data_IF_076306693019
#
_entry.id   IF_076306693019
#
_cell.length_a   1.000
_cell.length_b   1.000
_cell.length_c   1.000
_cell.angle_alpha   90.00
_cell.angle_beta   90.00
_cell.angle_gamma   90.00
#
_symmetry.space_group_name_H-M   'P 1'
#
loop_
_entity.id
_entity.type
_entity.pdbx_description
1 polymer ?
#
# COMPACT_ATOMS: atom_id res chain seq x y z
N UNK A 1 31.77 0.53 -18.58
CA UNK A 1 32.16 0.32 -17.34
C UNK A 1 30.69 1.19 -16.43
N UNK A 2 30.07 2.06 -17.07
CA UNK A 2 28.85 2.53 -16.22
C UNK A 2 27.76 1.65 -15.98
N UNK A 3 27.37 0.82 -16.72
CA UNK A 3 26.56 -0.55 -16.46
C UNK A 3 26.15 -1.01 -15.85
N UNK A 4 27.47 -1.73 -15.33
CA UNK A 4 27.57 -2.73 -14.07
C UNK A 4 27.27 -2.04 -12.48
N UNK A 5 27.91 -0.68 -12.89
CA UNK A 5 27.48 0.07 -11.33
C UNK A 5 26.22 0.32 -11.07
N UNK A 6 25.31 0.83 -11.89
CA UNK A 6 23.82 0.63 -12.28
C UNK A 6 22.85 -0.57 -11.42
N UNK A 7 23.49 -1.79 -12.41
CA UNK A 7 22.85 -2.99 -11.80
C UNK A 7 22.93 -3.77 -10.55
N UNK A 8 24.43 -3.32 -10.16
CA UNK A 8 24.70 -3.32 -8.79
C UNK A 8 24.11 -2.52 -7.67
N UNK A 9 23.71 -1.21 -8.03
CA UNK A 9 22.87 -0.17 -7.16
C UNK A 9 21.94 -0.82 -6.99
N UNK A 10 21.32 -0.61 -8.08
CA UNK A 10 19.69 -1.44 -8.29
C UNK A 10 19.25 -2.72 -7.31
N UNK A 11 20.47 -3.84 -7.46
CA UNK A 11 20.23 -4.96 -6.25
C UNK A 11 20.71 -4.66 -5.14
N UNK A 12 21.26 -3.93 -4.60
CA UNK A 12 21.57 -3.33 -3.33
C UNK A 12 20.54 -2.15 -2.74
N UNK A 13 19.67 -1.63 -3.54
CA UNK A 13 17.85 -0.99 -3.04
C UNK A 13 17.43 -2.10 -3.13
N UNK A 14 16.94 -2.71 -3.61
CA UNK A 14 16.09 -4.37 -3.42
C UNK A 14 16.41 -5.18 -2.60
N UNK A 15 17.50 -5.12 -2.25
CA UNK A 15 17.80 -6.46 -0.72
C UNK A 15 17.93 -5.29 0.58
N UNK A 16 17.73 -3.95 0.22
CA UNK A 16 17.40 -3.65 1.36
C UNK A 16 15.64 -3.00 1.46
N UNK A 17 15.16 -3.09 0.57
CA UNK A 17 13.18 -2.75 0.28
C UNK A 17 13.20 -4.14 1.09
N UNK A 18 13.60 -5.45 0.76
CA UNK A 18 13.08 -6.57 1.59
C UNK A 18 13.51 -6.92 2.87
N UNK A 19 14.82 -6.44 3.05
CA UNK A 19 15.26 -6.89 4.28
C UNK A 19 14.58 -5.84 5.56
N UNK A 20 14.23 -4.46 5.59
CA UNK A 20 13.78 -3.61 5.59
C UNK A 20 11.82 -3.42 5.81
N UNK A 21 11.52 -4.36 5.33
CA UNK A 21 9.90 -3.96 5.17
C UNK A 21 9.12 -4.85 6.59
N UNK A 22 9.67 -5.84 7.50
CA UNK A 22 9.02 -6.45 7.97
C UNK A 22 9.31 -4.86 9.11
N UNK A 23 10.10 -4.80 9.36
CA UNK A 23 10.38 -3.23 10.80
C UNK A 23 9.35 -1.85 9.92
N UNK A 24 9.01 -1.80 8.55
CA UNK A 24 8.37 -0.88 8.10
C UNK A 24 7.30 -1.40 8.62
N UNK A 25 6.65 -2.30 8.44
CA UNK A 25 5.21 -3.31 9.02
C UNK A 25 5.58 -2.35 10.21
N UNK A 26 5.80 -2.94 11.86
CA UNK A 26 5.84 -1.93 12.53
C UNK A 26 6.05 -0.69 12.59
N UNK A 27 6.19 0.20 12.13
CA UNK A 27 6.47 1.47 12.16
C UNK A 27 5.19 2.30 11.21
N UNK A 28 4.79 1.67 10.30
CA UNK A 28 4.08 2.20 9.32
C UNK A 28 2.40 1.93 9.27
N UNK A 29 2.31 0.56 9.83
CA UNK A 29 0.70 0.17 9.75
C UNK A 29 -0.26 0.27 11.11
N UNK A 30 0.56 0.63 11.92
CA UNK A 30 -0.19 1.11 12.94
C UNK A 30 0.10 -0.48 13.86
N UNK A 31 -0.57 -0.57 14.84
CA UNK A 31 -0.72 -1.33 16.15
C UNK A 31 -0.84 -3.22 15.10
N UNK A 32 -0.45 -3.70 15.82
CA UNK A 32 -0.09 -5.26 15.64
C UNK A 32 -1.46 -5.97 15.02
N UNK A 33 -2.09 -5.32 16.23
CA UNK A 33 -3.31 -5.86 15.99
C UNK A 33 -4.67 -5.21 15.30
N UNK A 34 -4.03 -4.41 14.54
CA UNK A 34 -4.81 -3.23 13.45
C UNK A 34 -5.03 -4.11 12.28
N UNK A 35 -6.67 -3.79 11.08
CA UNK A 35 -6.01 -4.30 10.43
C UNK A 35 -5.04 -4.36 9.36
N UNK A 36 -4.89 -2.87 9.08
CA UNK A 36 -3.72 -2.66 8.43
C UNK A 36 -2.05 -4.14 8.44
N UNK A 37 -1.75 -3.91 9.76
CA UNK A 37 -0.68 -4.70 10.08
C UNK A 37 -1.01 -6.00 10.10
N UNK A 38 -2.48 -6.74 10.01
CA UNK A 38 -2.36 -8.11 10.27
C UNK A 38 -2.60 -8.01 8.75
N UNK A 39 -2.83 -7.60 7.96
CA UNK A 39 -3.43 -8.07 6.28
C UNK A 39 -2.12 -8.38 5.60
N UNK A 40 -1.21 -6.86 5.69
CA UNK A 40 -0.34 -6.93 5.10
C UNK A 40 0.93 -8.12 5.97
N UNK A 41 0.86 -8.37 6.81
CA UNK A 41 1.73 -10.00 7.87
C UNK A 41 1.23 -10.88 6.72
N UNK A 42 -0.35 -11.20 6.36
CA UNK A 42 -0.79 -12.22 5.88
C UNK A 42 -0.34 -12.17 4.69
N UNK A 43 -0.19 -10.80 4.13
CA UNK A 43 0.75 -11.11 2.37
C UNK A 43 1.96 -11.38 2.67
N UNK A 44 2.73 -10.79 3.59
CA UNK A 44 3.96 -11.53 3.62
C UNK A 44 4.32 -12.82 3.62
N UNK A 45 3.44 -13.86 5.57
CA UNK A 45 3.63 -14.92 4.92
C UNK A 45 3.15 -16.09 3.92
N UNK A 46 2.59 -15.35 3.07
CA UNK A 46 2.09 -15.94 2.16
C UNK A 46 3.39 -15.91 0.82
N UNK A 47 4.06 -14.59 1.20
CA UNK A 47 5.41 -14.43 0.00
C UNK A 47 6.77 -15.50 0.51
N UNK A 48 6.43 -15.71 2.44
CA UNK A 48 7.67 -16.56 2.42
C UNK A 48 7.37 -17.87 2.72
N UNK A 49 5.94 -18.27 2.33
CA UNK A 49 5.26 -19.98 2.13
C UNK A 49 5.82 -20.38 0.59
N UNK A 50 6.69 -21.37 1.00
CA UNK A 50 7.14 -22.35 -0.28
C UNK A 50 6.23 -22.98 -0.71
N UNK A 51 4.91 -23.01 -0.30
CA UNK A 51 3.68 -23.78 -0.81
C UNK A 51 2.83 -23.38 -1.70
N UNK A 52 3.09 -22.13 -1.71
CA UNK A 52 2.16 -21.19 -2.49
C UNK A 52 2.94 -20.95 -3.72
N UNK A 53 1.64 -21.14 -4.77
CA UNK A 53 1.65 -20.92 -6.32
C UNK A 53 2.77 -19.77 -6.36
N UNK A 54 3.66 -20.34 -7.82
CA UNK A 54 4.91 -19.27 -7.87
C UNK A 54 4.27 -18.09 -8.84
N UNK A 55 3.10 -17.52 -8.80
CA UNK A 55 2.51 -16.18 -9.84
C UNK A 55 2.12 -15.86 -8.78
N UNK A 56 1.45 -16.41 -6.80
CA UNK A 56 0.92 -15.47 -6.75
C UNK A 56 2.25 -14.65 -5.49
N UNK A 57 3.11 -15.75 -5.56
CA UNK A 57 4.30 -15.49 -4.86
C UNK A 57 5.16 -13.73 -5.11
N UNK A 58 5.25 -13.98 -6.80
CA UNK A 58 5.56 -13.46 -7.59
C UNK A 58 4.54 -11.98 -7.27
N UNK A 59 3.10 -11.91 -7.43
CA UNK A 59 2.70 -10.33 -7.35
C UNK A 59 2.89 -10.14 -6.06
N UNK A 60 2.75 -11.11 -5.01
CA UNK A 60 2.72 -10.24 -3.59
C UNK A 60 4.08 -9.46 -3.37
N UNK A 61 4.63 -10.23 -4.08
CA UNK A 61 6.50 -9.46 -3.90
C UNK A 61 6.50 -8.11 -4.58
N UNK A 62 6.08 -8.63 -5.27
CA UNK A 62 6.07 -7.03 -6.37
C UNK A 62 5.40 -5.69 -5.82
N UNK A 63 4.12 -6.32 -5.08
CA UNK A 63 2.92 -5.54 -4.38
C UNK A 63 4.09 -4.87 -3.60
N UNK A 64 4.60 -5.94 -2.74
CA UNK A 64 5.26 -5.44 -1.48
C UNK A 64 6.46 -4.46 -2.19
N UNK A 65 7.29 -4.64 -2.68
CA UNK A 65 8.75 -3.78 -3.26
C UNK A 65 7.67 -2.45 -3.55
N UNK A 66 6.91 -2.57 -4.61
CA UNK A 66 6.04 -1.19 -4.77
C UNK A 66 5.54 -0.31 -3.72
N UNK A 67 5.23 -0.92 -3.23
CA UNK A 67 4.94 -0.18 -1.56
C UNK A 67 5.73 0.24 -0.83
N UNK A 68 6.56 -0.64 -0.21
CA UNK A 68 7.99 -0.39 0.40
C UNK A 68 8.99 0.90 -0.75
N UNK A 69 8.60 0.53 -1.73
CA UNK A 69 10.03 1.82 -2.75
C UNK A 69 9.07 3.23 -2.98
N UNK A 70 7.95 3.30 -2.83
CA UNK A 70 6.90 4.22 -2.97
C UNK A 70 6.90 5.38 -1.16
N UNK A 71 7.16 4.02 -0.51
CA UNK A 71 6.85 4.79 0.58
C UNK A 71 8.79 5.44 0.99
N UNK A 72 9.59 4.61 0.46
CA UNK A 72 11.41 5.39 0.22
C UNK A 72 11.28 6.79 -0.43
N UNK A 73 10.48 7.05 -0.97
CA UNK A 73 10.35 8.72 -1.89
C UNK A 73 8.92 9.64 -2.39
N UNK A 74 8.43 9.07 -0.28
CA UNK A 74 7.28 9.84 -0.32
C UNK A 74 6.91 10.21 1.63
N UNK A 75 8.16 9.66 2.27
CA UNK A 75 8.67 10.20 3.17
C UNK A 75 10.03 10.98 3.86
N UNK A 76 9.91 11.91 4.27
CA UNK A 76 11.20 12.57 4.44
C UNK A 76 12.39 11.70 5.02
N UNK A 77 13.91 11.70 4.32
CA UNK A 77 14.42 10.64 4.47
C UNK A 77 15.56 12.02 5.53
N UNK A 78 16.12 11.26 6.54
CA UNK A 78 17.34 12.00 8.00
C UNK A 78 18.62 10.94 7.11
N UNK A 79 19.57 11.68 7.47
CA UNK A 79 21.33 11.55 7.89
C UNK A 79 20.93 10.50 9.16
N UNK A 80 21.43 9.14 9.40
CA UNK A 80 21.39 8.44 10.85
C UNK A 80 23.13 8.13 10.66
N UNK A 81 23.94 8.46 11.54
CA UNK A 81 24.84 8.08 11.30
C UNK A 81 25.90 8.62 12.14
N UNK A 82 27.40 8.82 12.31
CA UNK A 82 28.48 9.71 12.48
C UNK A 82 28.66 10.86 11.36
N UNK A 83 28.66 10.24 10.44
CA UNK A 83 29.20 11.52 9.09
C UNK A 83 27.48 11.98 8.80
N UNK A 84 27.68 13.15 8.89
CA UNK A 84 27.00 14.35 9.08
C UNK A 84 26.68 15.12 7.70
N UNK A 85 27.74 14.89 6.51
CA UNK A 85 28.27 15.89 5.38
C UNK A 85 28.44 16.95 6.02
N UNK A 86 28.96 17.31 7.19
CA UNK A 86 29.36 18.73 7.68
C UNK A 86 27.90 19.26 8.02
N UNK A 87 26.98 18.69 8.38
CA UNK A 87 25.87 19.25 8.51
C UNK A 87 25.47 19.46 10.10
N UNK A 88 25.09 20.73 10.52
CA UNK A 88 24.61 20.73 12.33
C UNK A 88 23.25 20.00 12.38
N UNK A 89 23.59 19.68 13.55
CA UNK A 89 22.01 18.97 14.22
C UNK A 89 20.67 19.69 14.30
N UNK A 90 20.91 21.29 14.13
CA UNK A 90 20.13 22.41 14.56
C UNK A 90 19.80 23.09 13.18
N UNK A 91 20.16 22.58 12.21
CA UNK A 91 19.98 23.30 10.92
C UNK A 91 18.43 23.46 11.03
N UNK A 92 17.82 22.45 11.35
CA UNK A 92 15.78 22.87 11.33
C UNK A 92 15.88 23.27 12.74
N UNK A 93 14.93 24.52 12.83
CA UNK A 93 14.14 25.05 13.93
C UNK A 93 13.43 24.48 14.76
N UNK A 94 13.65 25.28 16.17
CA UNK A 94 13.43 24.43 17.24
C UNK A 94 11.56 24.12 16.78
N UNK A 95 10.52 24.86 15.96
CA UNK A 95 9.34 24.97 15.48
C UNK A 95 8.87 23.91 14.69
N UNK A 96 10.13 23.58 13.95
CA UNK A 96 10.12 22.42 13.03
C UNK A 96 9.63 20.99 13.81
N UNK A 97 9.04 20.31 13.30
CA UNK A 97 8.33 19.12 13.79
C UNK A 97 9.63 17.73 13.91
N UNK A 98 11.08 18.16 13.10
CA UNK A 98 12.01 17.67 12.99
C UNK A 98 13.36 18.16 13.28
N UNK A 99 12.82 19.08 14.28
CA UNK A 99 14.36 19.59 14.80
C UNK A 99 15.02 18.50 15.41
N UNK A 100 16.65 19.01 15.50
CA UNK A 100 17.25 17.84 16.06
C UNK A 100 17.56 16.66 15.20
N UNK A 101 17.44 16.13 14.30
CA UNK A 101 17.48 15.37 12.72
C UNK A 101 17.87 16.34 11.50
N UNK A 102 19.13 15.48 10.85
CA UNK A 102 19.86 15.94 10.00
C UNK A 102 19.33 15.81 8.54
N UNK A 103 18.39 16.60 7.51
CA UNK A 103 17.51 16.16 6.68
C UNK A 103 18.66 15.91 5.31
N UNK A 104 18.35 14.46 4.24
CA UNK A 104 19.29 14.54 3.49
C UNK A 104 19.26 15.53 2.17
N UNK A 105 20.65 15.83 1.77
CA UNK A 105 20.59 17.52 1.05
C UNK A 105 19.99 16.96 -0.54
N UNK A 106 19.44 17.95 -0.84
CA UNK A 106 18.71 17.94 -1.81
C UNK A 106 19.06 17.06 -3.28
N UNK A 107 20.36 17.55 -3.66
CA UNK A 107 21.22 16.47 -4.78
C UNK A 107 20.99 15.30 -4.63
N UNK A 108 21.35 14.85 -3.26
CA UNK A 108 21.10 13.64 -2.80
C UNK A 108 19.90 12.78 -2.90
N UNK A 109 18.96 13.12 -2.46
CA UNK A 109 17.55 13.02 -2.19
C UNK A 109 17.04 12.88 -3.82
N UNK A 110 17.26 13.71 -4.85
CA UNK A 110 17.13 13.53 -5.86
C UNK A 110 17.66 12.30 -6.62
N UNK A 111 18.85 12.38 -6.46
CA UNK A 111 19.27 10.83 -7.47
C UNK A 111 18.93 9.83 -6.33
N UNK A 112 18.43 9.54 -5.12
CA UNK A 112 17.54 8.28 -5.26
C UNK A 112 16.66 8.32 -5.46
N UNK A 113 15.83 9.55 -5.65
CA UNK A 113 14.33 9.60 -5.71
C UNK A 113 14.49 9.15 -8.09
N UNK A 114 15.56 9.48 -8.84
CA UNK A 114 15.86 8.93 -9.80
C UNK A 114 15.83 7.51 -9.97
N UNK A 115 17.08 7.03 -8.69
CA UNK A 115 16.99 5.28 -9.27
C UNK A 115 15.30 4.68 -8.72
N UNK A 116 15.39 4.99 -7.18
CA UNK A 116 13.64 4.67 -6.95
C UNK A 116 12.92 4.87 -8.27
N UNK A 117 12.13 5.73 -8.57
CA UNK A 117 11.06 6.04 -9.28
C UNK A 117 11.78 5.52 -10.54
N UNK A 118 12.50 5.79 -11.70
CA UNK A 118 12.84 5.35 -13.14
C UNK A 118 13.20 3.86 -12.93
N UNK A 119 14.24 3.10 -12.08
CA UNK A 119 14.81 2.18 -12.22
C UNK A 119 14.10 0.90 -11.62
N UNK A 120 13.44 1.54 -10.44
CA UNK A 120 12.73 0.62 -9.58
C UNK A 120 11.22 0.59 -9.96
N UNK A 121 10.19 1.90 -9.58
CA UNK A 121 9.31 1.77 -9.24
C UNK A 121 8.37 1.62 -10.97
N UNK A 122 9.04 2.31 -11.96
CA UNK A 122 8.37 2.10 -12.92
C UNK A 122 8.38 0.74 -13.61
N UNK A 123 9.00 -0.27 -13.79
CA UNK A 123 8.98 -1.03 -14.01
C UNK A 123 8.08 -2.05 -13.34
N UNK A 124 8.11 -1.95 -11.74
CA UNK A 124 7.17 -2.89 -10.83
C UNK A 124 5.85 -2.22 -11.08
N UNK A 125 5.48 -1.38 -11.17
CA UNK A 125 3.97 -0.57 -11.81
C UNK A 125 3.71 -1.57 -13.09
N UNK A 126 4.31 -1.72 -14.11
CA UNK A 126 4.07 -1.99 -14.85
C UNK A 126 3.65 -3.67 -15.07
N UNK A 127 4.63 -4.34 -14.63
CA UNK A 127 4.64 -6.13 -14.49
C UNK A 127 3.79 -6.14 -13.33
N UNK A 128 3.33 -5.51 -11.76
CA UNK A 128 2.55 -5.30 -11.22
C UNK A 128 1.04 -5.57 -11.63
N UNK A 129 0.54 -4.43 -12.51
CA UNK A 129 -0.63 -3.95 -13.29
C UNK A 129 -1.24 -5.63 -14.27
N UNK A 130 0.37 -5.84 -15.03
CA UNK A 130 -0.07 -6.79 -16.15
C UNK A 130 -0.33 -8.25 -15.03
N UNK A 131 0.49 -8.63 -14.10
CA UNK A 131 0.15 -9.88 -13.43
C UNK A 131 -0.74 -9.63 -12.58
N UNK A 132 -1.82 -8.49 -12.30
CA UNK A 132 -2.74 -8.56 -11.20
C UNK A 132 -4.00 -8.77 -12.39
N UNK A 133 -3.93 -7.87 -13.60
CA UNK A 133 -4.61 -8.24 -14.22
C UNK A 133 -5.27 -9.71 -15.05
N UNK A 134 -3.88 -10.28 -15.30
CA UNK A 134 -4.23 -11.82 -15.51
C UNK A 134 -4.63 -12.68 -14.58
N UNK A 135 -4.12 -12.06 -13.68
CA UNK A 135 -4.52 -13.37 -12.02
C UNK A 135 -6.23 -13.09 -12.06
N UNK A 136 -6.32 -11.55 -12.28
CA UNK A 136 -8.11 -11.34 -12.12
C UNK A 136 -8.74 -11.75 -12.83
N UNK A 137 -8.11 -11.76 -14.35
CA UNK A 137 -9.15 -12.32 -15.58
C UNK A 137 -8.98 -14.08 -15.81
N UNK A 138 -8.16 -14.61 -14.61
CA UNK A 138 -8.26 -15.85 -14.69
C UNK A 138 -9.77 -16.19 -13.51
N UNK A 139 -10.11 -15.25 -12.78
CA UNK A 139 -10.65 -15.67 -11.72
C UNK A 139 -10.92 -16.76 -10.64
N UNK A 140 -9.70 -17.44 -10.81
CA UNK A 140 -9.82 -18.72 -9.98
C UNK A 140 -9.77 -18.32 -8.54
N UNK A 141 -10.68 -19.10 -8.00
CA UNK A 141 -10.78 -19.13 -6.58
C UNK A 141 -9.71 -19.16 -5.36
N UNK A 142 -8.89 -20.17 -6.24
CA UNK A 142 -7.67 -19.98 -5.31
C UNK A 142 -6.40 -19.16 -5.17
N UNK A 143 -6.99 -18.30 -6.12
CA UNK A 143 -6.30 -17.04 -6.55
C UNK A 143 -7.15 -15.73 -5.41
N UNK A 144 -7.58 -16.14 -5.04
CA UNK A 144 -9.30 -15.27 -4.33
C UNK A 144 -8.03 -14.24 -3.33
N UNK A 145 -7.85 -14.91 -2.18
CA UNK A 145 -7.30 -14.54 -1.27
C UNK A 145 -5.69 -13.21 -1.29
N UNK A 146 -5.47 -13.74 -2.24
CA UNK A 146 -3.73 -12.98 -3.14
C UNK A 146 -4.19 -11.90 -3.70
N UNK A 147 -5.13 -11.85 -4.69
CA UNK A 147 -6.16 -10.94 -5.41
C UNK A 147 -6.40 -9.69 -4.28
N UNK A 148 -7.52 -10.48 -3.18
CA UNK A 148 -7.67 -9.32 -2.11
C UNK A 148 -6.83 -8.47 -1.28
N UNK A 149 -5.92 -9.06 -1.21
CA UNK A 149 -4.54 -8.90 -0.27
C UNK A 149 -3.59 -8.20 -1.29
N UNK A 150 -3.01 -8.08 -2.11
CA UNK A 150 -2.62 -7.22 -3.54
C UNK A 150 -3.43 -5.35 -3.51
N UNK A 151 -5.24 -5.94 -3.67
CA UNK A 151 -6.22 -4.75 -3.82
C UNK A 151 -5.79 -3.91 -2.46
N UNK A 152 -6.34 -4.41 -1.36
CA UNK A 152 -6.00 -3.99 -0.18
C UNK A 152 -4.89 -3.36 0.09
N UNK A 153 -3.64 -3.76 -0.32
CA UNK A 153 -2.26 -2.84 -0.29
C UNK A 153 -2.19 -1.59 -1.39
N UNK A 154 -2.92 -1.55 -2.59
CA UNK A 154 -3.36 -0.86 -3.48
C UNK A 154 -3.58 0.30 -2.98
N UNK A 155 -4.71 -0.60 -1.88
CA UNK A 155 -5.31 0.71 -1.90
C UNK A 155 -5.23 1.53 -0.78
N UNK A 156 -4.49 0.90 -0.20
CA UNK A 156 -4.20 1.68 0.97
C UNK A 156 -3.22 2.16 0.60
N UNK A 157 -2.36 1.93 -0.41
CA UNK A 157 -0.92 2.67 -0.68
C UNK A 157 -1.75 4.00 -1.62
N UNK A 158 -2.84 4.18 -2.05
CA UNK A 158 -3.85 5.38 -3.14
C UNK A 158 -3.83 6.02 -1.37
N UNK A 159 -4.63 6.19 -0.73
CA UNK A 159 -4.89 7.13 0.57
C UNK A 159 -3.42 7.17 0.94
N UNK A 160 -1.95 6.80 1.07
CA UNK A 160 -0.92 7.44 1.42
C UNK A 160 -0.43 8.56 0.70
N UNK A 161 -0.30 7.78 -0.73
CA UNK A 161 0.42 8.70 -1.52
C UNK A 161 -0.92 9.80 -2.03
N UNK A 162 -1.84 10.16 -1.39
CA UNK A 162 -2.74 11.22 -1.98
C UNK A 162 -2.48 11.69 -0.31
N UNK A 163 -2.25 11.40 0.86
CA UNK A 163 -2.02 12.39 2.39
C UNK A 163 -0.54 12.99 1.89
N UNK A 164 0.05 12.40 1.08
CA UNK A 164 1.72 12.86 0.70
C UNK A 164 1.25 14.44 -0.24
N UNK A 165 0.59 14.02 -0.97
CA UNK A 165 0.21 14.93 -2.07
C UNK A 165 -0.17 16.47 -1.19
N UNK A 166 -1.35 16.08 -0.27
CA UNK A 166 -1.66 17.13 0.43
C UNK A 166 -0.36 17.64 1.54
N UNK A 167 0.11 17.00 2.40
CA UNK A 167 1.18 17.11 3.21
C UNK A 167 1.99 17.79 2.45
N UNK A 168 2.56 17.85 0.77
CA UNK A 168 3.40 18.58 0.39
C UNK A 168 2.56 20.22 -0.04
N UNK A 169 1.48 19.63 -0.68
CA UNK A 169 0.84 21.17 -0.61
C UNK A 169 0.80 22.34 0.54
N UNK A 170 0.31 21.58 1.30
CA UNK A 170 0.47 22.40 3.12
C UNK A 170 1.31 22.47 3.06
N UNK A 171 2.51 21.87 3.20
CA UNK A 171 4.07 22.20 3.76
C UNK A 171 4.40 23.24 3.02
N UNK A 172 4.33 23.57 1.80
CA UNK A 172 4.54 24.56 0.69
C UNK A 172 3.75 25.91 0.28
N UNK A 173 2.27 25.67 1.05
CA UNK A 173 1.52 27.06 1.41
C UNK A 173 1.07 26.91 -0.07
N UNK A 174 0.22 25.91 -0.25
CA UNK A 174 0.02 25.96 -1.79
C UNK A 174 -1.91 26.12 -1.79
N UNK A 175 -2.58 26.88 -2.20
CA UNK A 175 -3.90 27.21 -1.84
C UNK A 175 -4.98 25.92 -2.50
N UNK A 176 -4.61 25.06 -2.78
CA UNK A 176 -5.24 23.81 -3.42
C UNK A 176 -5.03 22.80 -2.48
N UNK A 177 -5.93 21.68 -1.84
CA UNK A 177 -5.69 20.47 -0.85
C UNK A 177 -4.51 19.79 -2.04
N UNK A 178 -4.35 19.39 -2.94
CA UNK A 178 -3.42 18.26 -3.10
C UNK A 178 -2.07 19.14 -4.22
N UNK A 179 -1.08 18.72 -3.80
CA UNK A 179 0.11 19.43 -5.09
C UNK A 179 -0.15 19.09 -6.47
N UNK A 180 -0.54 17.97 -6.61
CA UNK A 180 -0.81 17.11 -7.92
C UNK A 180 -1.97 16.54 -8.37
N UNK A 181 -3.16 17.64 -8.06
CA UNK A 181 -4.59 17.52 -7.85
C UNK A 181 -4.89 16.29 -9.57
N UNK A 182 -4.27 16.55 -10.81
CA UNK A 182 -4.62 15.46 -11.91
C UNK A 182 -4.01 13.68 -11.45
N UNK A 183 -2.60 13.84 -11.17
CA UNK A 183 -2.35 12.71 -10.61
C UNK A 183 -3.14 12.13 -9.39
N UNK A 184 -3.41 13.07 -8.68
CA UNK A 184 -4.23 12.46 -7.31
C UNK A 184 -6.01 11.82 -8.06
N UNK A 185 -6.30 12.70 -9.11
CA UNK A 185 -7.57 12.03 -9.97
C UNK A 185 -7.40 10.32 -10.24
N UNK A 186 -6.25 10.87 -11.11
CA UNK A 186 -5.83 9.16 -12.34
C UNK A 186 -5.40 8.09 -10.81
N UNK A 187 -5.09 8.48 -9.30
CA UNK A 187 -4.55 7.53 -8.40
C UNK A 187 -6.76 7.23 -7.79
N UNK A 188 -7.03 7.81 -8.17
CA UNK A 188 -8.80 7.86 -7.24
C UNK A 188 -9.23 6.90 -8.25
N UNK A 189 -9.43 6.93 -9.56
CA UNK A 189 -9.73 6.54 -10.77
C UNK A 189 -9.35 4.78 -10.45
N UNK A 190 -7.59 4.70 -10.48
CA UNK A 190 -7.61 3.55 -10.69
C UNK A 190 -7.98 2.42 -9.00
N UNK A 191 -7.98 3.30 -8.12
CA UNK A 191 -8.83 2.45 -7.00
C UNK A 191 -10.05 2.36 -6.93
N UNK A 192 -10.79 3.23 -7.88
CA UNK A 192 -12.73 2.76 -8.12
C UNK A 192 -12.57 1.35 -9.10
N UNK A 193 -11.63 1.18 -9.79
CA UNK A 193 -11.31 0.09 -10.75
C UNK A 193 -11.04 -1.05 -10.11
N UNK A 194 -10.69 -1.05 -9.29
CA UNK A 194 -9.66 -2.18 -8.08
C UNK A 194 -10.89 -2.81 -7.65
N UNK A 195 -11.66 -1.78 -6.66
CA UNK A 195 -12.85 -2.14 -5.65
C UNK A 195 -14.19 -2.32 -6.95
N UNK A 196 -14.54 -1.73 -7.99
CA UNK A 196 -14.88 -2.08 -8.98
C UNK A 196 -15.06 -3.79 -9.45
N UNK A 197 -13.44 -3.69 -9.71
CA UNK A 197 -13.32 -5.83 -9.72
C UNK A 197 -13.56 -6.44 -8.70
N UNK A 198 -12.79 -5.88 -7.44
CA UNK A 198 -13.29 -6.77 -6.82
C UNK A 198 -14.94 -7.24 -5.89
N UNK A 199 -15.69 -6.28 -6.26
CA UNK A 199 -17.13 -6.50 -5.88
C UNK A 199 -17.80 -6.89 -7.00
N UNK A 200 -17.52 -7.01 -8.24
CA UNK A 200 -17.94 -7.63 -9.41
C UNK A 200 -17.02 -9.37 -9.31
N UNK A 201 -16.41 -9.75 -8.74
CA UNK A 201 -15.53 -11.02 -8.55
C UNK A 201 -16.59 -12.16 -7.46
N UNK A 202 -17.12 -10.55 -6.73
CA UNK A 202 -17.53 -11.75 -4.98
C UNK A 202 -19.16 -11.16 -4.96
N UNK A 203 -19.70 -10.84 -6.14
CA UNK A 203 -21.34 -10.49 -6.93
C UNK A 203 -21.66 -12.41 -6.33
N UNK A 204 -22.98 -11.67 -5.39
CA UNK A 204 -23.13 -12.84 -4.67
C UNK A 204 -22.75 -14.08 -3.36
N UNK A 205 -21.55 -13.74 -3.27
CA UNK A 205 -20.95 -13.96 -1.91
C UNK A 205 -20.41 -12.88 -1.39
N UNK A 206 -20.77 -12.37 -0.68
CA UNK A 206 -20.07 -11.35 0.15
C UNK A 206 -19.27 -11.24 1.49
N UNK A 207 -17.72 -11.68 1.35
CA UNK A 207 -16.99 -12.91 2.12
C UNK A 207 -16.47 -11.99 3.32
N UNK A 208 -16.61 -10.97 3.40
CA UNK A 208 -17.04 -10.12 4.64
C UNK A 208 -18.08 -9.88 5.07
N UNK A 209 -19.44 -10.45 4.54
CA UNK A 209 -20.57 -9.99 5.59
C UNK A 209 -20.96 -10.84 6.70
N UNK A 210 -21.92 -10.68 7.86
CA UNK A 210 -22.16 -11.52 8.85
C UNK A 210 -23.24 -13.02 8.30
N UNK A 211 -23.34 -12.80 7.44
CA UNK A 211 -24.36 -13.89 6.44
C UNK A 211 -23.58 -15.03 6.18
N UNK A 212 -22.05 -14.73 5.28
CA UNK A 212 -21.03 -15.13 4.89
C UNK A 212 -20.91 -16.56 5.99
N UNK A 213 -20.84 -17.55 5.14
CA UNK A 213 -20.96 -19.09 5.62
C UNK A 213 -19.38 -19.44 5.52
N UNK A 214 -18.87 -20.30 6.28
CA UNK A 214 -17.69 -21.12 6.24
C UNK A 214 -17.70 -21.92 4.55
N UNK A 215 -18.77 -22.44 4.42
CA UNK A 215 -18.99 -23.08 3.38
C UNK A 215 -18.72 -22.75 1.72
N UNK A 216 -19.28 -20.96 2.19
CA UNK A 216 -19.29 -20.05 0.95
C UNK A 216 -17.90 -19.58 0.64
N UNK A 217 -16.93 -19.31 1.99
CA UNK A 217 -15.83 -18.84 1.71
C UNK A 217 -14.63 -20.19 1.11
N UNK A 218 -14.80 -21.31 1.42
CA UNK A 218 -14.54 -22.65 0.84
C UNK A 218 -14.88 -22.58 -0.60
N UNK A 219 -16.31 -21.97 -1.37
CA UNK A 219 -16.80 -22.31 -2.54
C UNK A 219 -15.88 -20.58 -2.92
N UNK A 220 -15.64 -20.25 -2.63
CA UNK A 220 -15.76 -18.88 -3.41
C UNK A 220 -14.39 -19.11 -3.40
N UNK A 221 -13.18 -19.48 -2.46
CA UNK A 221 -11.78 -19.04 -2.45
C UNK A 221 -11.02 -20.13 -2.26
N UNK A 222 -11.47 -21.51 -1.97
CA UNK A 222 -10.81 -22.74 -1.53
C UNK A 222 -9.65 -22.46 -0.94
N UNK A 223 -10.14 -21.77 0.62
CA UNK A 223 -9.42 -21.31 2.09
C UNK A 223 -9.77 -22.57 2.48
N UNK A 224 -8.49 -22.99 3.22
CA UNK A 224 -8.68 -23.78 4.74
C UNK A 224 -8.65 -22.89 5.82
N UNK A 225 -9.04 -23.55 7.02
CA UNK A 225 -9.54 -23.01 8.06
C UNK A 225 -8.88 -21.71 8.64
N UNK A 226 -7.26 -21.25 8.47
CA UNK A 226 -6.32 -20.50 8.92
C UNK A 226 -7.11 -19.61 8.51
N UNK A 227 -7.12 -19.63 6.99
CA UNK A 227 -7.92 -18.33 5.87
C UNK A 227 -9.08 -17.82 6.04
N UNK A 228 -9.61 -19.09 6.58
CA UNK A 228 -11.04 -19.09 7.06
C UNK A 228 -11.25 -17.82 8.11
N UNK A 229 -10.46 -17.81 9.19
CA UNK A 229 -10.13 -17.24 10.61
C UNK A 229 -9.58 -16.04 10.16
N UNK A 230 -9.07 -16.01 9.41
CA UNK A 230 -8.76 -14.50 8.67
C UNK A 230 -9.15 -13.65 8.33
N UNK A 231 -10.23 -14.48 7.31
CA UNK A 231 -11.32 -13.40 6.99
C UNK A 231 -12.73 -12.99 7.70
N UNK A 232 -12.68 -14.08 8.52
CA UNK A 232 -13.73 -13.50 9.80
C UNK A 232 -13.26 -12.96 10.38
N UNK A 233 -11.96 -12.72 11.24
CA UNK A 233 -11.36 -11.15 11.95
C UNK A 233 -11.10 -10.48 11.11
N UNK A 234 -11.01 -10.16 9.98
CA UNK A 234 -10.94 -9.45 8.78
C UNK A 234 -12.48 -8.41 9.06
N UNK A 235 -13.64 -9.07 8.91
CA UNK A 235 -14.74 -8.86 8.59
C UNK A 235 -15.34 -8.22 10.43
N UNK A 236 -15.24 -8.64 10.97
CA UNK A 236 -15.40 -8.47 12.61
C UNK A 236 -14.37 -6.89 12.81
N UNK A 237 -13.45 -7.01 12.53
CA UNK A 237 -12.86 -5.65 12.70
C UNK A 237 -13.21 -4.64 11.43
N UNK A 238 -13.90 -4.81 10.18
CA UNK A 238 -13.92 -3.91 9.44
C UNK A 238 -15.66 -3.31 10.53
N UNK A 239 -16.16 -4.18 10.89
CA UNK A 239 -17.77 -4.00 11.36
C UNK A 239 -17.18 -3.06 12.80
N UNK A 240 -16.37 -3.33 13.74
CA UNK A 240 -15.94 -2.59 14.90
C UNK A 240 -16.14 -1.28 14.19
N UNK A 241 -15.75 -0.89 13.01
CA UNK A 241 -15.44 0.61 12.68
C UNK A 241 -15.92 0.97 11.72
N UNK A 242 -17.45 0.49 11.46
CA UNK A 242 -17.79 1.09 10.16
C UNK A 242 -18.24 2.48 10.39
N UNK A 243 -18.92 2.56 11.47
CA UNK A 243 -19.51 4.07 11.55
C UNK A 243 -18.44 5.24 11.88
N UNK A 244 -16.95 5.16 11.68
CA UNK A 244 -16.06 5.51 11.80
C UNK A 244 -16.02 5.50 10.28
N UNK A 245 -15.92 4.72 9.80
CA UNK A 245 -15.12 4.50 8.00
C UNK A 245 -16.53 4.97 7.24
N UNK A 246 -17.70 5.10 7.85
CA UNK A 246 -18.98 5.81 6.85
C UNK A 246 -18.60 7.29 7.07
N UNK A 247 -18.21 8.10 8.01
CA UNK A 247 -17.98 9.04 8.91
C UNK A 247 -17.04 9.82 7.74
N UNK A 248 -15.73 9.11 7.64
CA UNK A 248 -14.54 9.46 7.10
C UNK A 248 -15.06 9.40 5.27
N UNK A 249 -15.65 8.81 4.92
CA UNK A 249 -15.91 8.49 3.45
C UNK A 249 -17.04 9.86 3.53
N UNK A 250 -18.02 10.39 4.52
CA UNK A 250 -19.02 11.13 3.88
C UNK A 250 -18.28 12.25 3.97
N UNK A 251 -16.76 12.60 4.94
CA UNK A 251 -16.49 13.92 4.91
C UNK A 251 -15.37 13.72 3.55
N UNK A 252 -14.97 13.04 2.76
CA UNK A 252 -14.15 12.67 1.88
C UNK A 252 -12.55 13.04 2.37
N UNK A 253 -12.54 12.30 2.93
CA UNK A 253 -11.17 12.48 3.52
C UNK A 253 -10.44 11.28 3.05
N UNK A 254 -10.00 11.59 2.05
CA UNK A 254 -9.44 10.49 1.34
C UNK A 254 -7.58 10.34 1.63
N UNK A 255 -7.29 11.16 2.55
CA UNK A 255 -5.51 10.95 2.78
C UNK A 255 -5.92 9.90 4.21
N UNK A 256 -6.89 9.57 4.53
CA UNK A 256 -6.95 8.47 5.57
C UNK A 256 -6.71 7.44 5.24
N UNK A 257 -5.71 6.64 6.04
CA UNK A 257 -5.55 5.06 5.65
C UNK A 257 -6.32 4.42 5.11
N UNK A 258 -7.74 4.23 5.96
CA UNK A 258 -9.00 3.61 5.70
C UNK A 258 -10.23 4.04 4.99
N UNK A 259 -9.55 4.62 4.01
CA UNK A 259 -10.47 5.85 3.05
C UNK A 259 -11.24 5.08 1.75
N UNK A 260 -10.01 4.51 1.03
CA UNK A 260 -10.57 2.96 0.21
C UNK A 260 -10.50 1.91 1.00
N UNK A 261 -9.45 1.30 1.62
CA UNK A 261 -9.46 -0.30 2.19
C UNK A 261 -11.14 -0.20 2.77
N UNK A 262 -11.71 0.54 3.61
CA UNK A 262 -13.25 0.10 4.03
C UNK A 262 -14.16 0.06 2.66
N UNK A 263 -13.88 0.27 1.51
CA UNK A 263 -14.89 -0.04 0.43
C UNK A 263 -14.79 -1.37 0.39
N UNK A 264 -13.72 -2.01 0.21
CA UNK A 264 -13.57 -3.29 0.48
C UNK A 264 -15.18 -4.21 1.04
N UNK A 265 -15.51 -3.81 1.89
CA UNK A 265 -16.53 -4.42 3.09
C UNK A 265 -17.74 -4.08 2.99
N UNK A 266 -17.90 -2.92 2.04
CA UNK A 266 -19.40 -2.91 1.49
C UNK A 266 -20.23 -3.61 1.09
N UNK A 267 -21.00 -4.07 0.99
CA UNK A 267 -21.90 -5.26 0.47
C UNK A 267 -22.73 -4.59 -0.67
N UNK A 268 -23.25 -3.20 -0.57
CA UNK A 268 -23.71 -2.58 -1.95
C UNK A 268 -22.92 -1.49 -2.65
N UNK A 269 -21.61 -1.73 -2.78
CA UNK A 269 -21.06 -0.69 -2.78
C UNK A 269 -20.94 0.10 -4.37
N UNK A 270 -21.05 1.15 -4.31
CA UNK A 270 -20.98 2.03 -5.78
C UNK A 270 -19.84 2.66 -6.02
N UNK A 271 -19.27 2.75 -7.62
CA UNK A 271 -17.62 3.62 -7.85
C UNK A 271 -18.62 5.39 -7.10
N UNK A 272 -17.34 5.56 -6.64
CA UNK A 272 -17.81 7.10 -6.63
C UNK A 272 -17.16 8.28 -6.84
N UNK A 273 -17.58 9.24 -7.22
CA UNK A 273 -17.27 10.41 -8.00
C UNK A 273 -16.06 11.02 -6.75
N UNK A 274 -15.32 10.90 -6.96
CA UNK A 274 -14.26 11.55 -6.37
C UNK A 274 -13.68 12.55 -6.78
N UNK A 275 -12.60 13.74 -6.34
CA UNK A 275 -12.09 14.89 -6.84
C UNK A 275 -11.42 14.21 -8.58
#
# INVERSE_FOLDING_TARGET
>A
MRWSTSRRRKKEYLDHIENSMQDAFTKLLGPPEGLLFRTYLRAWKIFKDPSTMPECVELIHHTLLLWMSIRLTTRSSFIVGEETLGMKQNILDETNPNHGKIPLPPVLGAQMDLILIHHIQTKLRRELLDKLQKMMSKNKQSTWLVTYLVIFILLHNTALITAHDAGYAKKHGMKRRFAREEKVKEYHLGANILLAHFHYCNKGIYPFSEDCKDQDLRTLAGLDEEKIKFVHHTSNLARRYALQWEEIRNKAVYEHDYFFVSQLFETNWQPRTTI
#
